data_IF_323605543298
#
_entry.id   IF_323605543298
#
_cell.length_a   1.000
_cell.length_b   1.000
_cell.length_c   1.000
_cell.angle_alpha   90.00
_cell.angle_beta   90.00
_cell.angle_gamma   90.00
#
_symmetry.space_group_name_H-M   'P 1'
#
loop_
_entity.id
_entity.type
_entity.pdbx_description
1 polymer ?
#
# COMPACT_ATOMS: atom_id res chain seq x y z
N UNK A 1 -20.25 -63.72 9.15
CA UNK A 1 -20.95 -61.92 9.31
C UNK A 1 -19.97 -61.40 10.53
N UNK A 2 -18.83 -61.60 10.12
CA UNK A 2 -17.83 -60.16 10.66
C UNK A 2 -17.28 -59.37 9.91
N UNK A 3 -18.12 -58.47 9.30
CA UNK A 3 -17.82 -57.74 8.24
C UNK A 3 -17.74 -56.16 8.96
N UNK A 4 -18.68 -56.33 9.69
CA UNK A 4 -19.27 -54.94 10.52
C UNK A 4 -17.89 -54.01 11.54
N UNK A 5 -16.98 -54.96 11.93
CA UNK A 5 -16.35 -54.24 12.88
C UNK A 5 -15.02 -53.39 12.11
N UNK A 6 -14.24 -54.13 10.82
CA UNK A 6 -13.58 -53.63 9.86
C UNK A 6 -13.93 -52.28 9.63
N UNK A 7 -15.67 -51.55 8.79
CA UNK A 7 -15.87 -51.00 8.48
C UNK A 7 -16.46 -49.92 9.53
N UNK A 8 -16.74 -50.01 10.51
CA UNK A 8 -16.94 -48.83 11.20
C UNK A 8 -15.65 -48.53 11.78
N UNK A 9 -14.85 -48.93 11.83
CA UNK A 9 -13.57 -48.61 12.39
C UNK A 9 -13.29 -47.58 10.84
N UNK A 10 -13.19 -48.23 10.14
CA UNK A 10 -12.66 -47.12 8.86
C UNK A 10 -13.60 -46.04 8.86
N UNK A 11 -14.35 -45.98 8.96
CA UNK A 11 -15.42 -44.67 9.01
C UNK A 11 -15.31 -43.90 10.10
N UNK A 12 -14.80 -44.25 11.62
CA UNK A 12 -14.79 -43.84 12.38
C UNK A 12 -13.40 -43.07 12.35
N UNK A 13 -12.52 -43.67 11.43
CA UNK A 13 -11.21 -42.73 11.29
C UNK A 13 -11.40 -41.60 9.97
N UNK A 14 -12.10 -42.26 9.25
CA UNK A 14 -12.39 -40.87 8.31
C UNK A 14 -12.98 -39.42 8.76
N UNK A 15 -13.93 -39.82 10.00
CA UNK A 15 -14.75 -38.77 10.74
C UNK A 15 -13.67 -37.71 11.61
N UNK A 16 -12.78 -38.27 12.25
CA UNK A 16 -11.62 -38.18 12.80
C UNK A 16 -10.82 -37.23 12.11
N UNK A 17 -10.34 -37.62 10.75
CA UNK A 17 -9.78 -37.17 9.89
C UNK A 17 -10.45 -35.42 9.54
N UNK A 18 -11.41 -35.85 8.93
CA UNK A 18 -12.58 -34.84 8.45
C UNK A 18 -12.81 -33.29 9.34
N UNK A 19 -13.00 -33.53 10.91
CA UNK A 19 -12.94 -33.00 11.85
C UNK A 19 -11.57 -31.95 12.37
N UNK A 20 -10.48 -33.07 11.92
CA UNK A 20 -9.31 -32.38 12.15
C UNK A 20 -8.75 -30.95 10.94
N UNK A 21 -9.33 -31.77 9.66
CA UNK A 21 -8.85 -30.81 8.44
C UNK A 21 -9.36 -29.37 8.81
N UNK A 22 -11.05 -29.61 9.45
CA UNK A 22 -12.04 -28.08 9.53
C UNK A 22 -11.15 -27.42 10.24
N UNK A 23 -10.63 -28.19 11.14
CA UNK A 23 -10.17 -27.32 12.74
C UNK A 23 -8.43 -26.44 11.92
N UNK A 24 -7.76 -27.06 11.29
CA UNK A 24 -6.93 -26.64 10.45
C UNK A 24 -7.40 -25.44 9.68
N UNK A 25 -8.33 -25.69 8.53
CA UNK A 25 -8.26 -24.63 7.81
C UNK A 25 -9.07 -23.44 8.78
N UNK A 26 -10.10 -23.90 9.84
CA UNK A 26 -10.64 -22.23 10.95
C UNK A 26 -9.25 -21.42 11.55
N UNK A 27 -8.20 -22.28 11.85
CA UNK A 27 -7.08 -21.43 12.47
C UNK A 27 -6.25 -21.51 11.38
N UNK A 28 -6.08 -21.61 9.97
CA UNK A 28 -5.24 -20.18 8.73
C UNK A 28 -6.30 -19.57 8.47
N UNK A 29 -7.35 -19.47 8.43
CA UNK A 29 -8.21 -18.72 7.99
C UNK A 29 -8.50 -17.37 8.81
N UNK A 30 -8.31 -17.92 10.09
CA UNK A 30 -8.12 -16.58 11.47
C UNK A 30 -7.42 -15.29 10.41
N UNK A 31 -8.37 -14.41 10.19
CA UNK A 31 -7.37 -13.36 9.55
C UNK A 31 -6.30 -13.42 10.64
N UNK A 32 -5.28 -13.24 10.05
CA UNK A 32 -4.15 -12.03 10.90
C UNK A 32 -4.23 -11.04 10.79
N UNK A 33 -5.72 -9.89 11.19
CA UNK A 33 -5.94 -8.92 10.86
C UNK A 33 -4.44 -8.49 12.05
N UNK A 34 -3.56 -7.66 11.37
CA UNK A 34 -2.28 -7.60 11.88
C UNK A 34 -3.17 -6.20 12.01
N UNK A 35 -3.03 -5.86 13.35
CA UNK A 35 -3.39 -4.07 13.73
C UNK A 35 -2.31 -3.45 12.57
N UNK A 36 -1.49 -3.70 12.25
CA UNK A 36 -0.50 -2.71 11.26
C UNK A 36 -0.74 -3.21 9.87
N UNK A 37 -1.77 -3.84 9.38
CA UNK A 37 -2.26 -3.42 8.12
C UNK A 37 -2.23 -1.97 7.83
N UNK A 38 -1.38 -1.15 6.99
CA UNK A 38 -1.57 0.01 6.49
C UNK A 38 -2.83 -0.09 5.48
N UNK A 39 -3.52 0.95 6.02
CA UNK A 39 -4.83 1.35 4.98
C UNK A 39 -4.00 1.48 2.99
N UNK A 40 -4.50 1.40 1.98
CA UNK A 40 -4.00 1.35 1.01
C UNK A 40 -4.72 1.92 0.10
N UNK A 41 -4.60 2.82 -0.92
CA UNK A 41 -5.61 2.90 -1.96
C UNK A 41 -4.28 3.25 -3.20
N UNK A 42 -4.69 2.44 -4.26
CA UNK A 42 -4.34 2.87 -5.72
C UNK A 42 -4.32 3.84 -6.85
N UNK A 43 -3.58 4.64 -6.78
CA UNK A 43 -3.22 6.41 -7.46
C UNK A 43 -2.69 5.72 -8.79
N UNK A 44 -3.15 6.53 -10.15
CA UNK A 44 -2.55 6.96 -10.92
C UNK A 44 -2.70 8.33 -11.86
N UNK A 45 -1.53 8.60 -12.93
CA UNK A 45 -1.90 9.36 -13.29
C UNK A 45 -3.12 10.11 -14.10
N UNK A 46 -4.03 8.64 -14.87
CA UNK A 46 -5.30 8.74 -15.57
C UNK A 46 -5.92 9.40 -14.11
N UNK A 47 -6.32 8.75 -13.17
CA UNK A 47 -7.09 9.21 -11.96
C UNK A 47 -6.83 10.96 -11.74
N UNK A 48 -5.73 11.33 -11.38
CA UNK A 48 -5.73 12.34 -10.95
C UNK A 48 -5.33 13.35 -11.95
N UNK A 49 -5.13 13.09 -13.23
CA UNK A 49 -5.09 13.74 -14.36
C UNK A 49 -3.88 15.03 -14.54
N UNK A 50 -3.75 16.47 -14.61
CA UNK A 50 -3.13 17.23 -14.15
C UNK A 50 -2.77 17.62 -13.30
N UNK A 51 -3.37 17.09 -12.14
CA UNK A 51 -2.66 17.48 -10.37
C UNK A 51 -1.96 15.97 -10.61
N UNK A 52 -1.34 15.28 -10.83
CA UNK A 52 -0.34 14.22 -10.73
C UNK A 52 0.74 14.63 -10.57
N UNK A 53 1.29 14.65 -9.27
CA UNK A 53 2.98 15.26 -9.17
C UNK A 53 3.94 14.50 -9.71
N UNK A 54 3.96 12.58 -9.55
CA UNK A 54 5.26 12.41 -10.17
C UNK A 54 5.60 11.81 -11.38
N UNK A 55 7.15 11.41 -11.01
CA UNK A 55 7.23 10.69 -12.38
C UNK A 55 6.65 9.40 -12.95
N UNK A 56 6.85 8.47 -11.76
CA UNK A 56 6.01 7.40 -12.45
C UNK A 56 4.41 7.57 -12.39
N UNK A 57 3.37 6.32 -13.54
CA UNK A 57 2.27 6.87 -13.81
C UNK A 57 1.31 6.37 -12.96
N UNK A 58 1.99 5.38 -11.96
CA UNK A 58 0.49 4.70 -11.09
C UNK A 58 2.12 4.66 -9.72
N UNK A 59 0.34 4.08 -8.65
CA UNK A 59 1.34 3.26 -7.51
C UNK A 59 0.43 3.05 -6.42
N UNK A 60 0.73 3.28 -5.01
CA UNK A 60 -0.30 2.90 -3.74
C UNK A 60 0.09 3.91 -3.07
N UNK A 61 -1.05 4.58 -2.37
CA UNK A 61 -0.42 5.48 -0.86
C UNK A 61 -0.88 4.69 0.21
N UNK A 62 -0.25 4.91 0.95
CA UNK A 62 -0.37 4.05 2.22
C UNK A 62 -0.71 5.06 3.57
N UNK A 63 -1.31 5.07 4.70
CA UNK A 63 -0.96 5.69 6.08
C UNK A 63 -0.72 4.15 6.46
N UNK A 64 0.69 4.48 6.86
CA UNK A 64 1.16 3.48 8.46
C UNK A 64 1.07 4.13 9.77
N UNK A 65 0.99 3.49 10.95
CA UNK A 65 0.83 4.43 12.40
C UNK A 65 0.09 5.49 12.32
N UNK A 66 -1.37 5.44 11.25
CA UNK A 66 -1.79 6.69 11.86
C UNK A 66 -0.95 8.18 11.38
N UNK A 67 -0.63 8.10 11.06
CA UNK A 67 0.71 9.31 10.94
C UNK A 67 1.48 9.00 9.62
N UNK A 68 1.92 8.03 8.99
CA UNK A 68 2.28 8.09 7.81
C UNK A 68 2.31 8.45 6.78
N UNK A 69 2.76 8.86 5.88
CA UNK A 69 2.12 8.77 4.37
C UNK A 69 3.01 8.71 3.48
N UNK A 70 3.18 7.25 3.04
CA UNK A 70 3.73 6.57 2.38
C UNK A 70 3.36 6.16 0.36
N UNK A 71 3.96 6.47 -0.23
CA UNK A 71 3.78 5.89 -1.77
C UNK A 71 4.73 4.83 -2.15
N UNK A 72 4.08 4.20 -2.76
CA UNK A 72 4.72 2.90 -2.97
C UNK A 72 4.91 2.81 -4.92
N UNK A 73 5.87 2.92 -4.96
CA UNK A 73 6.15 2.92 -6.78
C UNK A 73 5.99 1.40 -7.42
N UNK A 74 5.50 1.44 -8.77
CA UNK A 74 5.00 0.42 -9.18
C UNK A 74 6.21 -1.00 -9.34
N UNK A 75 7.45 -0.57 -8.70
CA UNK A 75 8.52 -1.55 -8.65
C UNK A 75 8.58 -2.16 -7.05
N UNK A 76 7.72 -1.37 -6.64
CA UNK A 76 7.67 -1.57 -4.89
C UNK A 76 8.49 -0.92 -3.81
N UNK A 77 9.27 0.09 -4.23
CA UNK A 77 9.85 1.09 -3.38
C UNK A 77 8.94 1.36 -2.97
N UNK A 78 9.20 2.32 -1.99
CA UNK A 78 7.97 2.85 -0.55
C UNK A 78 9.06 4.11 -0.99
N UNK A 79 8.43 5.46 -0.74
CA UNK A 79 9.15 6.62 -0.32
C UNK A 79 8.10 7.26 0.62
N UNK A 80 8.74 8.46 1.27
CA UNK A 80 8.32 9.00 1.97
C UNK A 80 7.10 10.57 1.56
N UNK A 81 6.00 10.54 1.77
CA UNK A 81 5.49 11.45 1.45
C UNK A 81 5.60 12.70 2.70
N UNK A 82 5.67 12.52 3.92
CA UNK A 82 5.22 13.52 4.88
C UNK A 82 6.65 13.16 6.14
N UNK A 83 7.04 14.28 6.85
CA UNK A 83 8.17 13.89 7.62
C UNK A 83 7.85 12.93 8.53
N UNK A 84 6.54 12.49 8.48
CA UNK A 84 6.78 11.40 9.79
C UNK A 84 7.46 9.73 9.16
N UNK A 85 7.09 9.88 7.79
CA UNK A 85 7.49 8.54 7.06
C UNK A 85 9.49 8.64 6.61
N UNK A 86 9.43 10.21 6.66
CA UNK A 86 11.09 9.73 6.25
C UNK A 86 12.23 9.01 6.84
N UNK A 87 11.70 9.07 8.44
CA UNK A 87 12.52 7.69 8.73
C UNK A 87 12.84 6.66 8.42
N UNK A 88 11.91 5.79 8.03
CA UNK A 88 11.82 4.22 7.70
C UNK A 88 11.89 4.25 6.13
N UNK A 89 11.27 5.40 5.52
CA UNK A 89 11.50 5.53 4.36
C UNK A 89 12.30 6.87 3.34
N UNK A 90 12.86 6.79 1.97
CA UNK A 90 13.81 8.07 1.51
C UNK A 90 12.79 8.90 1.03
N UNK A 91 12.82 10.14 1.19
CA UNK A 91 11.70 11.21 0.64
C UNK A 91 11.44 11.12 -0.80
N UNK A 92 9.81 11.67 -1.31
CA UNK A 92 9.58 11.26 -2.50
C UNK A 92 10.22 12.28 -3.56
N UNK A 93 10.68 13.26 -3.28
CA UNK A 93 11.43 14.21 -3.39
C UNK A 93 11.90 13.65 -5.15
N UNK A 94 12.67 12.82 -5.14
CA UNK A 94 13.44 12.47 -6.54
C UNK A 94 12.27 11.80 -7.80
N UNK A 95 11.15 11.27 -6.94
CA UNK A 95 10.14 11.15 -7.95
C UNK A 95 8.91 12.37 -8.45
N UNK A 96 9.23 13.16 -7.50
CA UNK A 96 7.60 14.70 -8.04
C UNK A 96 8.51 15.29 -9.30
N UNK A 97 7.87 15.79 -10.13
CA UNK A 97 7.82 16.88 -11.26
C UNK A 97 8.17 17.88 -10.59
N UNK A 98 8.54 18.46 -12.16
CA UNK A 98 8.70 19.94 -11.61
C UNK A 98 7.59 20.64 -12.04
N UNK A 99 7.29 21.93 -11.48
CA UNK A 99 5.89 22.46 -11.47
C UNK A 99 5.85 23.05 -13.08
N UNK A 100 4.70 22.63 -13.77
CA UNK A 100 5.04 23.00 -15.15
C UNK A 100 4.82 24.72 -15.91
N UNK A 101 4.14 25.04 -14.45
CA UNK A 101 4.07 26.74 -14.73
C UNK A 101 5.08 27.51 -15.23
N UNK A 102 4.90 28.46 -16.72
CA UNK A 102 5.85 28.76 -17.15
C UNK A 102 6.71 29.80 -15.99
N UNK A 103 5.62 30.68 -15.44
CA UNK A 103 5.64 31.26 -14.68
C UNK A 103 7.15 31.16 -13.21
N UNK A 104 6.71 30.13 -13.15
CA UNK A 104 8.03 28.95 -12.05
C UNK A 104 9.23 28.97 -12.77
N UNK A 105 9.28 29.14 -14.04
CA UNK A 105 10.50 28.33 -14.36
C UNK A 105 11.23 29.25 -14.48
N UNK A 106 12.85 28.53 -13.84
CA UNK A 106 14.05 29.18 -14.14
C UNK A 106 14.18 29.86 -15.52
N UNK A 107 14.64 30.86 -15.16
CA UNK A 107 15.18 31.51 -16.71
C UNK A 107 16.72 31.36 -16.41
N UNK A 108 17.26 31.39 -18.16
CA UNK A 108 18.44 30.81 -18.35
C UNK A 108 20.09 31.45 -17.90
N UNK A 109 19.46 32.61 -17.25
CA UNK A 109 20.21 33.20 -16.89
C UNK A 109 20.16 33.56 -15.08
N UNK A 110 20.02 32.46 -14.56
CA UNK A 110 19.54 32.60 -13.47
C UNK A 110 20.59 31.36 -12.57
N UNK A 111 21.53 31.32 -12.47
CA UNK A 111 22.46 29.86 -11.92
C UNK A 111 22.03 29.45 -11.06
N UNK A 112 21.45 30.02 -9.50
CA UNK A 112 21.13 29.20 -8.75
C UNK A 112 19.46 29.10 -8.68
N UNK A 113 18.73 28.54 -9.45
CA UNK A 113 17.21 28.75 -9.77
C UNK A 113 16.85 27.60 -9.25
N UNK A 114 16.02 26.74 -8.66
CA UNK A 114 15.64 25.46 -8.56
C UNK A 114 14.65 25.75 -9.30
N UNK A 115 14.02 24.87 -9.86
CA UNK A 115 12.27 25.17 -10.40
C UNK A 115 11.02 24.38 -9.46
N UNK A 116 10.33 25.43 -8.67
CA UNK A 116 9.70 24.22 -7.63
C UNK A 116 8.82 23.33 -8.32
N UNK A 117 8.53 21.98 -7.07
CA UNK A 117 7.75 20.43 -7.48
C UNK A 117 6.65 20.60 -7.71
N UNK A 118 6.08 19.98 -8.23
CA UNK A 118 4.53 20.01 -7.91
C UNK A 118 4.07 19.47 -6.57
N UNK A 119 2.85 20.51 -6.55
CA UNK A 119 1.99 20.09 -4.98
C UNK A 119 1.72 18.46 -4.98
N UNK A 120 1.89 18.11 -3.68
CA UNK A 120 1.74 17.11 -2.84
C UNK A 120 0.71 16.56 -2.69
N UNK A 121 -0.07 17.77 -2.73
CA UNK A 121 -1.76 17.93 -2.07
C UNK A 121 -2.60 16.74 -2.19
N UNK A 122 -2.74 16.56 -3.59
CA UNK A 122 -3.57 15.66 -4.11
C UNK A 122 -3.21 14.05 -3.18
N UNK A 123 -1.92 13.48 -3.42
CA UNK A 123 -1.37 12.26 -2.52
C UNK A 123 -1.67 12.82 -0.77
N UNK A 124 -1.83 13.91 -0.15
CA UNK A 124 -1.98 14.02 1.10
C UNK A 124 -3.43 13.85 1.48
N UNK A 125 -4.30 14.46 0.93
CA UNK A 125 -5.56 14.20 0.93
C UNK A 125 -5.99 13.10 1.22
N UNK A 126 -5.30 11.71 -0.01
CA UNK A 126 -5.78 10.67 -0.10
C UNK A 126 -5.30 9.42 1.43
N UNK A 127 -3.93 9.96 1.31
CA UNK A 127 -3.42 9.50 2.61
C UNK A 127 -4.03 9.91 3.99
N UNK A 128 -4.80 10.92 4.07
CA UNK A 128 -5.26 11.78 5.05
C UNK A 128 -6.66 10.90 5.49
N UNK A 129 -7.48 10.66 4.24
CA UNK A 129 -8.46 9.84 4.66
C UNK A 129 -8.16 8.44 4.76
N UNK A 130 -7.12 7.95 4.37
CA UNK A 130 -6.60 6.39 4.61
C UNK A 130 -6.26 6.35 6.24
N UNK A 131 -5.90 7.75 6.87
CA UNK A 131 -5.14 7.64 8.36
C UNK A 131 -6.84 7.77 8.94
N UNK A 132 -7.60 7.94 8.38
CA UNK A 132 -9.19 8.11 9.96
C UNK A 132 -9.61 6.81 9.37
N UNK A 133 -9.90 6.01 9.13
CA UNK A 133 -10.57 5.00 9.11
C UNK A 133 -10.28 3.76 9.83
#
# INVERSE_FOLDING_TARGET
MAITNKQLGIVAVLMVAIAGAEYYQYKATTPKSSPSQAQSQSVSAAQLGNEWPLRVTSGKVYCELGARYVFEDPNGQRWAINGAATGPYPAILPLQLDNPNPALACRPDEPNCVTPKMSLSPLFDIAERLCKK
#
